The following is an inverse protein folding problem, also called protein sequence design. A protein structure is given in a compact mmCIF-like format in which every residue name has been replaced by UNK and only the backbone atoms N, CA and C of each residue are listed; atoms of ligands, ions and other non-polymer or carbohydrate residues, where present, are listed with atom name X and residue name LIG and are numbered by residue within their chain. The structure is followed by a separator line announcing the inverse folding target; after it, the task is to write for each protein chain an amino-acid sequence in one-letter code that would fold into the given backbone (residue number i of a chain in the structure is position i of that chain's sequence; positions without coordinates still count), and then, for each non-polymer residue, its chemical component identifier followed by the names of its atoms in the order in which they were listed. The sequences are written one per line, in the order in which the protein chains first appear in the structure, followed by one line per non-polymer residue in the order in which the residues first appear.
data_IF_555094003372
#
_entry.id   IF_555094003372
#
_cell.length_a   1.000
_cell.length_b   1.000
_cell.length_c   1.000
_cell.angle_alpha   90.00
_cell.angle_beta   90.00
_cell.angle_gamma   90.00
#
_symmetry.space_group_name_H-M   'P 1'
#
loop_
_entity.id
_entity.type
_entity.pdbx_description
1 polymer ?
#
# COMPACT_ATOMS: atom_id res chain seq x y z
N UNK A 1 12.68 7.72 -8.19
CA UNK A 1 12.23 5.97 -7.70
C UNK A 1 13.00 4.98 -7.28
N UNK A 2 14.31 4.85 -7.42
CA UNK A 2 15.40 3.86 -6.72
C UNK A 2 15.48 3.57 -4.87
N UNK A 3 15.34 5.08 -4.87
CA UNK A 3 15.47 5.66 -3.68
C UNK A 3 14.62 4.92 -2.23
N UNK A 4 13.13 5.30 -3.41
CA UNK A 4 11.80 4.95 -1.82
C UNK A 4 11.55 3.47 -2.01
N UNK A 5 11.67 2.48 -3.31
CA UNK A 5 11.67 1.15 -3.17
C UNK A 5 12.24 0.45 -2.37
N UNK A 6 13.00 1.17 -1.55
CA UNK A 6 14.02 0.39 -0.50
C UNK A 6 13.46 0.44 0.18
N UNK A 7 12.61 1.17 1.18
CA UNK A 7 11.50 0.56 1.89
C UNK A 7 10.73 -0.55 2.00
N UNK A 8 10.39 -1.38 0.84
CA UNK A 8 10.26 -2.35 0.87
C UNK A 8 10.86 -3.11 1.65
N UNK A 9 12.57 -3.38 1.42
CA UNK A 9 13.44 -4.55 1.99
C UNK A 9 12.78 -4.57 3.88
N UNK A 10 12.88 -5.92 4.05
CA UNK A 10 12.53 -6.46 5.69
C UNK A 10 12.82 -5.51 6.43
N UNK A 11 11.87 -5.37 7.45
CA UNK A 11 12.55 -4.45 8.76
C UNK A 11 12.39 -2.68 8.45
N UNK A 12 11.71 -2.27 7.22
CA UNK A 12 11.63 -1.11 6.93
C UNK A 12 10.34 -0.72 6.59
N UNK A 13 9.95 0.42 7.56
CA UNK A 13 8.99 1.25 7.15
C UNK A 13 8.33 1.75 5.69
N UNK A 14 7.52 1.44 5.25
CA UNK A 14 6.72 1.35 4.06
C UNK A 14 7.04 2.92 3.32
N UNK A 15 7.62 3.98 2.91
CA UNK A 15 7.53 5.19 2.79
C UNK A 15 6.34 5.49 1.90
N UNK A 16 5.58 6.62 1.90
CA UNK A 16 4.72 7.04 1.22
C UNK A 16 4.53 7.34 -0.35
N UNK A 17 5.55 7.60 -0.85
CA UNK A 17 6.04 7.68 -2.11
C UNK A 17 5.57 5.77 -2.85
N UNK A 18 5.82 5.02 -2.01
CA UNK A 18 6.07 3.89 -2.84
C UNK A 18 4.32 3.31 -2.55
N UNK A 19 3.45 3.85 -1.47
CA UNK A 19 2.14 3.50 -1.55
C UNK A 19 1.74 3.95 -2.67
N UNK A 20 1.51 5.58 -2.90
CA UNK A 20 1.06 6.02 -4.33
C UNK A 20 1.84 5.14 -5.28
N UNK A 21 2.58 4.86 -5.75
CA UNK A 21 3.35 4.43 -6.61
C UNK A 21 2.23 3.11 -7.03
N UNK A 22 2.21 2.11 -5.65
CA UNK A 22 1.47 1.27 -5.57
C UNK A 22 0.05 1.41 -6.36
N UNK A 23 -0.77 2.19 -5.75
CA UNK A 23 -1.85 3.27 -6.13
C UNK A 23 -2.02 3.46 -7.77
N UNK A 24 -0.94 3.96 -8.33
CA UNK A 24 -0.91 4.31 -9.44
C UNK A 24 -1.05 2.85 -10.32
N UNK A 25 -0.20 2.14 -9.34
CA UNK A 25 0.05 0.32 -10.75
C UNK A 25 -1.63 0.30 -10.84
N UNK A 26 -2.22 0.51 -9.57
CA UNK A 26 -3.29 -0.37 -9.70
C UNK A 26 -4.69 0.15 -10.08
N UNK A 27 -4.49 1.67 -10.15
CA UNK A 27 -5.24 2.12 -11.18
C UNK A 27 -5.50 2.14 -12.32
N UNK A 28 -4.05 1.97 -13.04
CA UNK A 28 -4.06 1.48 -14.17
C UNK A 28 -3.92 -0.09 -14.70
N UNK A 29 -3.87 -0.96 -13.59
CA UNK A 29 -4.44 -2.36 -14.09
C UNK A 29 -5.82 -2.08 -13.91
N UNK A 30 -6.35 -1.57 -13.45
CA UNK A 30 -8.15 -1.37 -13.06
C UNK A 30 -8.54 -0.79 -14.43
N UNK A 31 -7.85 0.10 -15.04
CA UNK A 31 -8.01 0.92 -16.24
C UNK A 31 -7.91 -0.06 -17.42
N UNK A 32 -7.01 -1.06 -17.27
CA UNK A 32 -6.82 -2.18 -18.33
C UNK A 32 -8.14 -3.51 -18.22
N UNK A 33 -8.58 -3.40 -17.28
CA UNK A 33 -9.67 -4.20 -17.41
C UNK A 33 -11.07 -3.92 -18.08
N UNK A 34 -11.12 -4.85 -18.72
CA UNK A 34 -12.33 -4.76 -19.49
C UNK A 34 -13.93 -4.90 -18.62
N UNK A 35 -13.94 -4.03 -18.18
CA UNK A 35 -15.30 -4.23 -17.32
C UNK A 35 -16.15 -2.69 -16.84
N UNK A 36 -17.57 -2.79 -17.01
CA UNK A 36 -18.03 -1.44 -16.55
C UNK A 36 -17.62 -0.65 -14.89
N UNK A 37 -17.38 -1.42 -13.98
CA UNK A 37 -17.84 -0.87 -12.47
C UNK A 37 -15.98 -1.54 -12.34
N UNK A 38 -15.29 -0.29 -11.96
CA UNK A 38 -13.74 -0.28 -12.03
C UNK A 38 -13.87 0.40 -10.32
N UNK A 39 -12.57 0.11 -9.96
CA UNK A 39 -12.18 0.31 -8.63
C UNK A 39 -11.41 1.69 -8.46
N UNK A 40 -11.02 2.62 -7.46
CA UNK A 40 -10.09 3.41 -7.39
C UNK A 40 -9.29 3.70 -6.29
N UNK A 41 -7.91 4.06 -6.31
CA UNK A 41 -7.05 3.68 -5.62
C UNK A 41 -6.55 5.05 -5.32
N UNK A 42 -6.87 5.97 -4.28
CA UNK A 42 -6.21 7.50 -3.92
C UNK A 42 -5.24 7.30 -3.37
N UNK A 43 -4.72 8.15 -3.68
CA UNK A 43 -2.91 8.06 -2.89
C UNK A 43 -2.79 8.64 -1.19
N UNK A 44 -2.17 8.20 -0.62
CA UNK A 44 -1.85 8.29 0.60
C UNK A 44 -1.35 10.07 0.83
N UNK A 45 -0.46 10.25 0.11
CA UNK A 45 0.26 11.57 0.38
C UNK A 45 -1.07 12.88 0.16
N UNK A 46 -2.17 12.48 -0.62
CA UNK A 46 -3.30 13.32 -0.79
C UNK A 46 -4.12 13.44 1.08
N UNK A 47 -3.34 12.34 1.70
CA UNK A 47 -4.28 12.04 2.98
C UNK A 47 -3.39 12.63 4.51
N UNK A 48 -2.22 13.40 3.62
CA UNK A 48 -1.18 13.92 5.18
C UNK A 48 -1.82 14.88 5.55
N UNK A 49 -1.23 15.41 7.02
CA UNK A 49 -2.03 16.37 7.88
C UNK A 49 -2.00 17.80 7.48
N UNK A 50 -0.55 18.03 6.98
CA UNK A 50 -0.27 19.57 6.49
C UNK A 50 -1.53 19.93 5.89
N UNK A 51 -1.52 18.87 4.40
CA UNK A 51 -2.16 19.30 3.46
C UNK A 51 -4.05 19.64 4.04
N UNK A 52 -4.00 18.46 5.44
CA UNK A 52 -5.39 18.73 6.41
C UNK A 52 -5.79 19.72 7.25
N UNK A 53 -4.56 20.59 7.56
CA UNK A 53 -4.64 21.69 8.23
C UNK A 53 -5.57 23.05 7.56
N UNK A 54 -5.23 22.99 6.27
CA UNK A 54 -6.28 24.04 5.08
C UNK A 54 -7.86 24.02 6.04
N UNK A 55 -8.47 25.25 6.28
CA UNK A 55 -9.69 24.92 7.41
C UNK A 55 -10.51 24.19 6.20
N UNK A 56 -11.82 23.25 6.99
CA UNK A 56 -12.24 21.99 6.89
C UNK A 56 -12.99 22.14 5.02
N UNK A 57 -13.66 23.31 5.25
CA UNK A 57 -14.04 23.60 3.82
C UNK A 57 -13.68 23.67 2.32
N UNK A 58 -12.07 23.82 2.86
CA UNK A 58 -10.94 23.37 1.33
C UNK A 58 -10.74 22.18 1.01
N UNK A 59 -10.87 21.58 2.33
CA UNK A 59 -10.16 20.32 2.36
C UNK A 59 -11.09 19.18 1.49
N UNK A 60 -12.24 19.13 2.86
CA UNK A 60 -13.78 18.81 1.72
C UNK A 60 -14.06 19.25 0.25
N UNK A 61 -13.34 20.43 -0.24
CA UNK A 61 -13.50 20.96 -1.15
C UNK A 61 -12.94 20.04 -2.05
N UNK A 62 -11.35 19.46 -1.55
CA UNK A 62 -10.34 18.74 -2.68
C UNK A 62 -10.96 17.74 -2.96
N UNK A 63 -11.14 16.97 -1.41
CA UNK A 63 -11.37 15.46 -1.41
C UNK A 63 -12.74 15.61 -2.51
N UNK A 64 -13.56 16.37 -1.93
CA UNK A 64 -14.92 16.36 -3.17
C UNK A 64 -14.81 16.70 -4.72
N UNK A 65 -13.70 17.46 -4.57
CA UNK A 65 -13.52 17.80 -5.87
C UNK A 65 -12.72 16.18 -6.79
N UNK A 66 -11.66 15.81 -6.11
CA UNK A 66 -11.25 14.37 -6.06
C UNK A 66 -12.15 13.04 -6.60
N UNK A 67 -12.98 13.17 -5.91
CA UNK A 67 -14.16 11.99 -5.99
C UNK A 67 -15.45 12.38 -6.65
N UNK A 68 -15.87 13.87 -6.79
CA UNK A 68 -16.80 14.36 -8.18
C UNK A 68 -16.27 13.98 -8.87
N UNK A 69 -14.91 13.70 -9.67
CA UNK A 69 -13.46 13.14 -10.49
C UNK A 69 -14.09 11.88 -10.75
N UNK A 70 -13.65 11.05 -9.84
CA UNK A 70 -13.86 9.75 -9.71
C UNK A 70 -15.19 9.22 -10.01
N UNK A 71 -16.39 9.88 -9.42
CA UNK A 71 -17.78 9.71 -9.45
C UNK A 71 -18.22 10.29 -10.92
N UNK A 72 -17.58 11.12 -11.58
CA UNK A 72 -18.13 11.22 -13.04
C UNK A 72 -17.64 10.35 -14.42
N UNK A 73 -18.51 10.05 -14.53
CA UNK A 73 -18.47 8.82 -16.05
C UNK A 73 -16.98 8.98 -17.02
N UNK A 74 -16.02 7.99 -16.47
CA UNK A 74 -14.47 8.52 -16.99
C UNK A 74 -14.76 7.52 -18.58
N UNK A 75 -14.02 8.29 -19.74
CA UNK A 75 -13.81 7.76 -20.62
C UNK A 75 -12.90 7.62 -21.07
N UNK A 76 -12.57 5.74 -21.17
CA UNK A 76 -11.00 6.05 -22.25
C UNK A 76 -11.03 6.81 -23.35
N UNK A 77 -9.46 6.77 -23.49
CA UNK A 77 -9.40 7.25 -25.40
C UNK A 77 -10.08 7.17 -26.09
N UNK A 78 -11.09 5.63 -26.15
CA UNK A 78 -11.84 5.10 -26.57
C UNK A 78 -13.31 5.48 -26.75
N UNK A 79 -13.85 6.42 -25.60
CA UNK A 79 -14.87 7.09 -25.26
C UNK A 79 -15.68 5.80 -24.74
N UNK A 80 -15.40 4.63 -24.16
CA UNK A 80 -15.99 3.96 -23.05
C UNK A 80 -15.93 4.62 -21.99
N UNK A 81 -17.36 4.79 -21.63
CA UNK A 81 -17.67 4.86 -20.21
C UNK A 81 -17.74 3.80 -19.00
N UNK A 82 -17.16 3.96 -18.32
CA UNK A 82 -17.48 3.43 -16.79
C UNK A 82 -17.73 3.98 -15.53
N UNK A 83 -18.30 3.39 -14.38
CA UNK A 83 -18.53 3.81 -12.97
C UNK A 83 -17.49 2.99 -12.39
N UNK A 84 -16.74 3.69 -10.78
CA UNK A 84 -16.13 3.86 -9.91
C UNK A 84 -16.85 3.42 -9.31
N UNK A 85 -16.50 2.27 -8.80
CA UNK A 85 -17.84 1.35 -7.75
C UNK A 85 -17.26 1.67 -6.15
N UNK A 86 -16.38 1.23 -6.18
CA UNK A 86 -15.11 0.78 -4.74
C UNK A 86 -14.05 1.48 -5.16
N UNK A 87 -13.73 2.52 -4.03
CA UNK A 87 -12.68 4.13 -3.72
C UNK A 87 -11.98 3.15 -2.21
N UNK A 88 -10.31 3.72 -2.10
CA UNK A 88 -9.83 3.34 -1.68
C UNK A 88 -9.13 3.78 -1.01
N UNK A 89 -9.29 4.39 0.76
CA UNK A 89 -8.37 5.45 0.95
C UNK A 89 -7.75 5.10 2.27
N UNK A 90 -6.13 4.95 1.44
CA UNK A 90 -5.00 4.71 2.21
C UNK A 90 -5.16 6.10 3.25
N UNK A 91 -4.84 5.49 4.65
CA UNK A 91 -4.64 6.75 6.03
C UNK A 91 -3.69 6.62 6.58
N UNK A 92 -3.00 7.67 7.03
CA UNK A 92 -1.79 7.68 7.82
C UNK A 92 -1.97 8.39 8.67
N UNK A 93 -2.56 7.73 10.22
CA UNK A 93 -2.67 8.65 11.60
C UNK A 93 -1.67 8.09 12.31
N UNK A 94 -1.02 9.13 13.15
CA UNK A 94 0.14 8.97 14.14
C UNK A 94 0.94 7.83 13.94
N UNK A 95 1.48 7.80 13.05
CA UNK A 95 2.18 6.66 12.06
C UNK A 95 1.85 5.37 11.74
N UNK A 96 0.50 5.20 12.02
CA UNK A 96 -0.42 4.01 12.11
C UNK A 96 -0.79 3.76 10.55
N UNK A 97 -0.88 3.32 9.89
CA UNK A 97 -1.41 3.23 8.26
C UNK A 97 -2.42 1.81 8.56
N UNK A 98 -4.43 2.37 7.83
CA UNK A 98 -4.79 1.87 7.86
C UNK A 98 -5.97 2.26 6.27
N UNK A 99 -6.65 1.28 6.35
CA UNK A 99 -7.09 1.39 4.77
C UNK A 99 -8.69 1.81 5.09
N UNK A 100 -9.72 2.66 4.27
CA UNK A 100 -10.89 2.84 4.30
C UNK A 100 -11.52 2.88 2.61
N UNK A 101 -12.46 1.79 2.93
CA UNK A 101 -13.15 1.15 1.14
C UNK A 101 -14.36 2.09 1.66
N UNK A 102 -14.90 2.31 0.45
CA UNK A 102 -16.26 2.73 0.05
C UNK A 102 -16.53 1.99 -1.23
N UNK A 103 -17.59 1.65 -1.01
CA UNK A 103 -19.04 1.22 -2.22
C UNK A 103 -19.80 2.28 -2.41
N UNK A 104 -19.71 2.73 -3.30
CA UNK A 104 -20.50 3.91 -3.96
C UNK A 104 -21.62 3.36 -4.46
N UNK A 105 -21.81 2.32 -5.14
CA UNK A 105 -23.25 1.65 -5.40
C UNK A 105 -23.56 1.27 -4.39
N UNK A 106 -22.83 0.63 -3.43
CA UNK A 106 -24.30 0.08 -2.02
C UNK A 106 -24.02 1.29 -1.00
N UNK A 107 -23.38 2.34 -1.17
CA UNK A 107 -23.50 3.28 -0.12
C UNK A 107 -22.94 2.55 1.60
N UNK A 108 -21.70 1.68 1.45
CA UNK A 108 -21.48 0.90 2.22
C UNK A 108 -19.94 1.65 2.53
N UNK A 109 -19.27 1.33 4.10
CA UNK A 109 -18.24 1.60 3.90
C UNK A 109 -17.54 0.53 4.96
N UNK A 110 -15.84 0.13 4.27
CA UNK A 110 -15.62 -0.86 5.59
C UNK A 110 -13.60 -0.23 5.84
N UNK A 111 -13.67 -0.24 7.22
CA UNK A 111 -12.44 0.04 7.88
C UNK A 111 -11.80 -1.25 8.01
N UNK A 112 -10.17 -1.10 7.31
CA UNK A 112 -9.55 -2.59 7.45
C UNK A 112 -8.26 -1.63 7.81
N UNK A 113 -8.11 -2.89 9.53
CA UNK A 113 -6.55 -2.53 9.88
C UNK A 113 -6.51 -3.70 10.51
N UNK A 114 -4.99 -3.72 10.40
CA UNK A 114 -4.46 -5.17 11.07
C UNK A 114 -3.92 -5.03 12.33
N UNK A 115 -3.98 -3.91 13.07
CA UNK A 115 -4.07 -3.54 14.51
C UNK A 115 -4.90 -3.98 15.15
N UNK A 116 -4.46 -4.88 16.11
CA UNK A 116 -4.92 -5.76 16.88
C UNK A 116 -4.67 -4.72 18.47
N UNK A 117 -5.42 -3.41 18.74
CA UNK A 117 -5.08 -2.97 19.96
C UNK A 117 -6.18 -2.47 20.35
N UNK A 118 -6.44 -2.92 21.50
CA UNK A 118 -7.84 -2.82 22.52
C UNK A 118 -8.78 -1.08 22.45
N UNK A 119 -8.09 -0.32 21.48
CA UNK A 119 -8.43 1.20 21.20
C UNK A 119 -9.94 0.93 20.56
N UNK A 120 -10.90 1.20 21.42
CA UNK A 120 -12.41 1.39 21.09
C UNK A 120 -12.57 2.31 19.83
N UNK A 121 -12.65 1.47 18.47
CA UNK A 121 -13.53 2.21 17.55
C UNK A 121 -14.72 2.25 17.50
N UNK A 122 -15.21 1.24 18.31
CA UNK A 122 -16.27 0.32 18.87
C UNK A 122 -17.53 1.25 18.93
N UNK A 123 -17.52 2.63 18.96
CA UNK A 123 -18.76 3.23 19.28
C UNK A 123 -18.92 4.05 17.88
N UNK A 124 -18.11 4.41 16.94
CA UNK A 124 -18.27 5.69 15.87
C UNK A 124 -18.58 4.49 14.56
N UNK A 125 -17.98 3.72 14.23
CA UNK A 125 -18.13 2.72 13.13
C UNK A 125 -18.21 1.61 13.24
N UNK A 126 -19.94 1.53 13.16
CA UNK A 126 -20.45 -0.18 13.35
C UNK A 126 -20.00 -1.21 11.96
N UNK A 127 -18.93 -1.80 11.97
CA UNK A 127 -18.64 -3.10 12.01
C UNK A 127 -17.14 -3.36 12.14
N UNK A 128 -16.61 -3.43 12.99
CA UNK A 128 -15.06 -3.42 13.17
C UNK A 128 -14.79 -5.20 12.64
N UNK A 129 -14.05 -5.12 11.94
CA UNK A 129 -13.35 -6.29 11.76
C UNK A 129 -12.30 -7.13 12.05
N UNK A 130 -12.39 -8.74 12.46
CA UNK A 130 -11.74 -9.40 13.19
C UNK A 130 -10.91 -10.17 12.12
N UNK A 131 -9.55 -10.41 11.63
CA UNK A 131 -8.80 -10.60 11.33
C UNK A 131 -7.88 -12.05 12.21
N UNK A 132 -8.10 -13.25 11.67
CA UNK A 132 -7.29 -13.62 12.94
C UNK A 132 -5.74 -13.45 12.84
N UNK A 133 -5.63 -12.41 11.88
CA UNK A 133 -3.81 -12.56 11.81
C UNK A 133 -3.61 -11.33 11.97
N UNK A 134 -4.19 -10.36 12.79
CA UNK A 134 -3.90 -9.08 13.40
C UNK A 134 -2.56 -8.89 14.17
N UNK A 135 -1.90 -8.20 14.17
CA UNK A 135 -0.75 -7.95 14.72
C UNK A 135 -0.93 -6.97 15.89
N UNK A 136 -0.04 -7.33 16.81
CA UNK A 136 0.06 -6.69 18.23
C UNK A 136 1.37 -5.75 18.02
N UNK A 137 2.34 -6.68 17.93
CA UNK A 137 3.94 -5.80 17.88
C UNK A 137 4.61 -5.37 16.68
N UNK A 138 3.87 -5.81 15.93
CA UNK A 138 4.49 -5.69 14.36
C UNK A 138 3.90 -4.49 13.54
N UNK A 139 3.78 -3.39 14.24
CA UNK A 139 4.02 -2.06 13.84
C UNK A 139 4.48 -1.28 12.83
N UNK A 140 5.68 -2.03 12.32
CA UNK A 140 5.86 -1.72 11.26
C UNK A 140 5.80 -2.45 9.75
N UNK A 141 5.14 -3.05 9.78
CA UNK A 141 4.39 -3.81 8.23
C UNK A 141 3.25 -3.32 8.64
N UNK A 142 2.46 -1.93 8.97
CA UNK A 142 0.96 -1.74 8.81
C UNK A 142 0.73 -1.34 6.98
N UNK A 143 2.05 -0.65 6.84
CA UNK A 143 1.78 -0.07 5.35
C UNK A 143 1.95 -1.42 4.59
N UNK A 144 2.78 -2.24 4.74
CA UNK A 144 2.76 -3.18 4.45
C UNK A 144 0.84 -4.13 3.98
N UNK A 145 0.30 -4.45 5.14
CA UNK A 145 -0.75 -4.78 5.13
C UNK A 145 -1.71 -3.91 4.32
N UNK A 146 -1.84 -2.36 4.70
CA UNK A 146 -2.64 -1.84 3.69
C UNK A 146 -2.36 -2.04 2.33
N UNK A 147 -0.99 -2.01 1.52
CA UNK A 147 -0.88 -2.57 0.29
C UNK A 147 -1.56 -3.29 -0.30
N UNK A 148 -1.40 -4.94 0.58
CA UNK A 148 -1.94 -6.17 0.73
C UNK A 148 -3.55 -5.91 0.39
N UNK A 149 -4.15 -5.11 1.44
CA UNK A 149 -5.53 -5.27 1.09
C UNK A 149 -6.23 -4.51 -0.52
N UNK A 150 -5.46 -3.07 -0.14
CA UNK A 150 -5.60 -2.61 -1.80
C UNK A 150 -5.23 -3.65 -3.10
N UNK A 151 -4.36 -4.83 -2.70
CA UNK A 151 -4.30 -5.55 -3.65
C UNK A 151 -5.24 -6.45 -3.92
N UNK A 152 -5.42 -7.04 -2.87
CA UNK A 152 -6.51 -8.24 -2.71
C UNK A 152 -7.83 -8.04 -1.86
N UNK A 153 -8.24 -6.89 -2.21
CA UNK A 153 -9.85 -6.73 -1.34
C UNK A 153 -10.93 -7.38 -2.56
N UNK A 154 -11.83 -8.43 -2.11
CA UNK A 154 -12.69 -9.51 -2.85
C UNK A 154 -13.39 -8.16 -3.14
N UNK A 155 -14.44 -7.32 -1.75
CA UNK A 155 -15.61 -6.13 -1.91
C UNK A 155 -16.67 -6.93 -0.63
N UNK A 156 -16.03 -8.06 -0.29
CA UNK A 156 -16.83 -8.78 0.79
C UNK A 156 -16.33 -8.49 2.48
N UNK A 157 -16.59 -8.82 3.43
CA UNK A 157 -16.55 -8.93 4.65
C UNK A 157 -15.84 -9.58 5.26
N UNK A 158 -15.76 -11.02 4.73
CA UNK A 158 -14.74 -11.86 5.27
C UNK A 158 -13.99 -12.34 3.41
N UNK A 159 -12.90 -11.85 3.52
CA UNK A 159 -12.06 -12.49 1.95
C UNK A 159 -10.97 -13.65 2.64
N UNK A 160 -10.03 -14.33 1.98
CA UNK A 160 -8.55 -15.28 2.04
C UNK A 160 -7.95 -14.06 1.79
N UNK A 161 -6.60 -13.89 3.10
CA UNK A 161 -5.95 -13.24 2.59
C UNK A 161 -4.88 -14.42 3.20
N UNK A 162 -4.03 -15.05 2.27
CA UNK A 162 -2.90 -15.90 2.66
C UNK A 162 -1.68 -15.30 3.43
N UNK A 163 -2.03 -14.93 4.39
CA UNK A 163 -1.56 -14.46 5.82
C UNK A 163 -1.35 -15.22 6.68
N UNK A 164 -0.46 -15.09 7.38
CA UNK A 164 -0.48 -16.01 8.73
C UNK A 164 -0.43 -15.50 10.05
N UNK A 165 -0.88 -16.13 11.09
CA UNK A 165 -0.91 -15.28 12.41
C UNK A 165 0.48 -14.73 13.02
N UNK A 166 0.15 -13.88 13.97
CA UNK A 166 1.74 -13.24 14.01
C UNK A 166 3.06 -14.45 14.94
N UNK A 167 2.19 -15.17 15.55
CA UNK A 167 3.16 -16.34 16.13
C UNK A 167 3.03 -17.67 15.37
N UNK A 168 2.64 -17.78 14.24
CA UNK A 168 3.03 -18.59 13.13
C UNK A 168 4.78 -18.33 13.24
N UNK A 169 5.45 -19.05 13.35
CA UNK A 169 6.95 -19.43 12.40
C UNK A 169 7.24 -19.09 11.00
N UNK A 170 5.90 -19.19 10.10
CA UNK A 170 6.28 -18.32 8.82
C UNK A 170 5.89 -17.14 8.42
N UNK A 171 5.36 -16.24 9.41
CA UNK A 171 4.90 -15.11 9.69
C UNK A 171 5.75 -13.99 9.08
N UNK A 172 6.55 -14.05 9.70
CA UNK A 172 8.03 -13.24 9.09
C UNK A 172 8.13 -13.69 7.53
N UNK A 173 8.53 -14.93 7.16
CA UNK A 173 8.73 -15.28 5.76
C UNK A 173 7.74 -14.87 4.49
N UNK A 174 6.42 -14.92 5.18
CA UNK A 174 5.12 -14.53 4.37
C UNK A 174 5.24 -13.04 4.21
N UNK A 175 5.25 -12.42 5.36
CA UNK A 175 5.92 -10.72 4.77
C UNK A 175 7.01 -10.34 4.00
N UNK A 176 8.23 -11.09 4.16
CA UNK A 176 9.45 -10.99 3.59
C UNK A 176 8.91 -11.01 1.99
N UNK A 177 8.14 -11.89 1.58
CA UNK A 177 7.85 -12.51 0.13
C UNK A 177 6.79 -11.71 -0.48
N UNK A 178 6.00 -11.36 0.91
CA UNK A 178 5.16 -10.04 -0.25
C UNK A 178 5.41 -8.75 -0.29
N UNK A 179 6.24 -8.38 0.31
CA UNK A 179 7.78 -7.44 0.17
C UNK A 179 8.27 -7.43 -1.01
N UNK A 180 8.84 -8.85 -1.25
CA UNK A 180 9.55 -9.23 -2.79
C UNK A 180 8.67 -9.24 -3.62
N UNK A 181 7.42 -9.49 -3.63
CA UNK A 181 6.05 -9.88 -4.15
C UNK A 181 6.03 -8.04 -5.06
N UNK A 182 5.76 -7.11 -4.17
CA UNK A 182 5.54 -5.62 -4.31
C UNK A 182 6.38 -4.84 -5.11
N UNK A 183 7.68 -5.59 -4.44
CA UNK A 183 9.08 -4.81 -4.97
C UNK A 183 9.30 -5.38 -6.34
N UNK A 184 8.86 -6.46 -7.17
CA UNK A 184 9.13 -7.39 -8.11
C UNK A 184 7.98 -6.57 -8.65
N UNK A 185 6.58 -6.30 -8.40
CA UNK A 185 5.52 -5.78 -9.38
C UNK A 185 5.84 -4.20 -9.40
N UNK A 186 6.29 -3.58 -8.83
CA UNK A 186 6.87 -2.29 -9.45
C UNK A 186 7.99 -2.19 -10.14
N UNK A 187 8.80 -2.58 -9.74
CA UNK A 187 10.04 -2.58 -10.52
C UNK A 187 9.79 -2.79 -12.41
N UNK A 188 9.29 -4.25 -12.43
CA UNK A 188 8.89 -4.42 -13.29
C UNK A 188 7.50 -4.61 -14.30
N UNK A 189 6.74 -3.40 -13.42
CA UNK A 189 5.33 -3.10 -13.95
C UNK A 189 6.18 -2.56 -15.80
N UNK A 190 4.96 -2.50 -16.61
CA UNK A 190 5.13 -1.98 -17.59
C UNK A 190 4.80 -0.62 -17.85
N UNK A 191 4.16 0.07 -16.59
CA UNK A 191 3.95 1.51 -16.94
C UNK A 191 4.98 2.12 -16.17
N UNK A 192 6.10 1.16 -15.81
CA UNK A 192 7.36 1.71 -15.19
C UNK A 192 8.53 2.30 -16.02
N UNK A 193 8.69 3.35 -16.56
CA UNK A 193 9.89 3.75 -17.86
C UNK A 193 11.46 3.26 -17.61
N UNK A 194 11.14 2.94 -16.40
CA UNK A 194 12.56 3.11 -16.05
C UNK A 194 13.02 1.22 -15.77
N UNK A 195 11.51 -0.05 -16.47
CA UNK A 195 11.50 -1.17 -16.07
C UNK A 195 12.99 -2.13 -16.82
N UNK A 196 13.34 -1.79 -18.00
CA UNK A 196 14.50 -2.18 -18.45
C UNK A 196 15.56 -1.34 -17.78
N UNK A 197 15.77 -0.66 -17.40
CA UNK A 197 17.01 -0.01 -16.92
C UNK A 197 16.81 -0.95 -15.04
N UNK A 198 16.30 -1.18 -14.54
CA UNK A 198 16.20 -2.25 -13.55
C UNK A 198 16.35 -3.61 -13.65
N UNK A 199 15.61 -3.92 -14.74
CA UNK A 199 15.81 -5.28 -14.90
C UNK A 199 17.18 -5.64 -15.85
N UNK A 200 18.34 -4.65 -16.17
CA UNK A 200 19.61 -4.80 -16.72
C UNK A 200 20.79 -4.85 -15.62
N UNK A 201 20.14 -3.74 -14.29
CA UNK A 201 20.43 -3.60 -13.23
C UNK A 201 20.67 -4.87 -11.97
N UNK A 202 19.73 -5.69 -12.26
CA UNK A 202 19.44 -6.89 -11.37
C UNK A 202 20.11 -8.09 -12.33
N UNK A 203 20.51 -8.23 -13.44
CA UNK A 203 21.58 -9.16 -14.29
C UNK A 203 22.39 -8.72 -14.22
N UNK A 204 22.97 -7.32 -13.69
CA UNK A 204 24.56 -7.02 -14.29
C UNK A 204 24.67 -7.37 -12.33
N UNK A 205 24.18 -7.14 -11.43
CA UNK A 205 24.12 -7.84 -10.30
C UNK A 205 24.13 -9.05 -9.99
N UNK A 206 23.24 -10.29 -10.46
CA UNK A 206 23.49 -11.30 -10.38
C UNK A 206 24.91 -11.58 -11.12
N UNK A 207 25.11 -11.67 -12.29
CA UNK A 207 26.41 -11.83 -13.27
C UNK A 207 27.52 -11.49 -11.98
N UNK A 208 28.04 -10.23 -11.90
CA UNK A 208 29.12 -9.63 -10.77
C UNK A 208 28.87 -10.55 -9.35
N UNK A 209 27.91 -11.08 -9.25
CA UNK A 209 27.63 -12.15 -7.84
C UNK A 209 27.38 -13.47 -8.11
N UNK A 210 27.82 -14.07 -8.61
CA UNK A 210 27.53 -15.15 -8.95
C UNK A 210 27.15 -16.12 -7.37
N UNK A 211 27.72 -16.09 -6.63
CA UNK A 211 27.73 -16.80 -5.16
C UNK A 211 26.47 -16.47 -4.42
N UNK A 212 25.80 -16.78 -4.72
CA UNK A 212 24.24 -16.81 -4.00
C UNK A 212 24.33 -15.99 -2.54
N UNK A 213 24.94 -16.49 -1.59
CA UNK A 213 25.38 -16.62 -0.08
C UNK A 213 26.05 -15.80 -0.05
N UNK A 214 26.83 -15.05 -1.15
CA UNK A 214 28.08 -13.59 -0.79
C UNK A 214 27.19 -12.39 -1.24
N UNK A 215 26.26 -12.85 -2.08
CA UNK A 215 25.32 -12.04 -2.73
C UNK A 215 24.53 -11.79 -1.81
N UNK A 216 23.54 -12.30 -0.87
CA UNK A 216 22.70 -12.43 0.21
C UNK A 216 23.30 -11.49 1.25
N UNK A 217 24.61 -11.83 1.55
CA UNK A 217 25.06 -11.09 2.61
C UNK A 217 25.27 -9.56 2.32
N UNK A 218 26.04 -9.17 1.08
CA UNK A 218 25.62 -7.58 0.37
C UNK A 218 24.59 -7.11 0.60
N UNK A 219 23.56 -7.79 0.42
CA UNK A 219 22.17 -7.13 0.16
C UNK A 219 21.66 -6.99 1.49
N UNK A 220 21.95 -8.01 2.73
CA UNK A 220 21.76 -7.89 3.95
C UNK A 220 22.31 -7.09 4.29
N UNK A 221 23.96 -6.52 4.28
CA UNK A 221 24.43 -5.35 5.07
C UNK A 221 24.06 -4.09 4.52
N UNK A 222 23.59 -4.20 3.07
CA UNK A 222 22.86 -2.51 2.63
C UNK A 222 21.62 -2.50 3.19
N UNK A 223 20.58 -3.46 3.81
CA UNK A 223 19.18 -3.47 4.55
C UNK A 223 19.66 -2.88 6.06
N UNK A 224 20.84 -3.61 6.61
CA UNK A 224 20.78 -3.14 8.05
C UNK A 224 21.28 -1.87 8.30
N UNK A 225 22.42 -1.15 6.51
CA UNK A 225 22.37 0.04 7.06
C UNK A 225 21.69 1.35 6.94
N UNK A 226 20.23 0.50 5.77
CA UNK A 226 18.86 1.82 5.81
C UNK A 226 18.18 1.41 7.18
N UNK A 227 18.18 0.20 7.72
CA UNK A 227 17.51 0.02 9.23
C UNK A 227 18.23 1.36 10.37
N UNK A 228 19.14 1.53 10.34
CA UNK A 228 20.38 2.69 11.07
C UNK A 228 20.03 3.75 10.51
N UNK A 229 19.94 3.97 9.52
CA UNK A 229 19.25 5.61 8.92
C UNK A 229 17.83 6.11 9.44
N UNK A 230 16.92 4.63 9.38
CA UNK A 230 15.67 4.83 9.91
C UNK A 230 15.88 4.98 11.26
N UNK A 231 16.11 4.28 12.05
CA UNK A 231 15.88 4.23 13.68
C UNK A 231 16.75 5.91 14.09
N UNK A 232 17.42 6.28 13.25
CA UNK A 232 18.37 7.78 13.76
C UNK A 232 17.11 8.30 13.47
N UNK A 233 16.54 9.00 12.22
CA UNK A 233 15.43 9.95 11.60
C UNK A 233 14.49 9.71 12.73
N UNK A 234 13.94 8.29 13.04
CA UNK A 234 12.87 8.29 13.98
C UNK A 234 12.71 8.73 15.49
N UNK A 235 14.21 8.62 15.88
CA UNK A 235 14.94 9.11 17.21
C UNK A 235 14.73 10.76 17.06
N UNK A 236 15.14 11.31 16.05
CA UNK A 236 15.11 12.91 16.07
C UNK A 236 13.69 13.34 16.09
N UNK A 237 12.70 12.35 15.38
CA UNK A 237 11.50 13.05 15.66
C UNK A 237 10.38 12.80 16.70
N UNK A 238 11.47 11.83 17.63
CA UNK A 238 10.84 12.32 19.17
C UNK A 238 11.08 13.06 20.39
#
# INVERSE_FOLDING_TARGET
MRMYVQSLAPGLKIEIPVIDTFASILNYEEWELEKDIKRHYFYASMMLPGIIQNKPQSMETKIEKAVRRVCKDDCNSDGRRYKQATVFFPIIASGHYYLIVFNLLKGTSVIIDNSDSDATYEEKYKENYEFMWKTKKEKIDCGLFMMMHMDNYEGKIKWETCMLEETNKYHRLRRNNLRAKYAAKMMLHEINENQKLMSDYALKFAAKNPDKKEAEKIVNQSIMKKIVEQDKQDNQRK
#
